data_IF_921090585423
#
_entry.id   IF_921090585423
#
_cell.length_a   1.000
_cell.length_b   1.000
_cell.length_c   1.000
_cell.angle_alpha   90.00
_cell.angle_beta   90.00
_cell.angle_gamma   90.00
#
_symmetry.space_group_name_H-M   'P 1'
#
loop_
_entity.id
_entity.type
_entity.pdbx_description
1 polymer ?
#
# COMPACT_ATOMS: atom_id res chain seq x y z
N UNK A 1 -5.02 -9.20 27.67
CA UNK A 1 -6.16 -9.20 28.17
C UNK A 1 -6.37 -7.63 27.93
N UNK A 2 -7.27 -7.22 26.98
CA UNK A 2 -7.73 -5.70 27.15
C UNK A 2 -6.84 -5.00 25.89
N UNK A 3 -7.67 -5.23 24.76
CA UNK A 3 -7.48 -4.49 23.32
C UNK A 3 -7.57 -2.93 23.51
N UNK A 4 -7.19 -2.06 23.23
CA UNK A 4 -7.88 -0.57 22.73
C UNK A 4 -8.61 -0.77 21.98
N UNK A 5 -10.38 -0.64 21.88
CA UNK A 5 -10.94 -0.40 21.16
C UNK A 5 -11.58 1.07 21.09
N UNK A 6 -10.52 1.62 20.12
CA UNK A 6 -10.72 3.31 19.75
C UNK A 6 -11.38 3.15 18.34
N UNK A 7 -12.41 2.91 17.91
CA UNK A 7 -13.08 2.70 16.79
C UNK A 7 -14.19 4.05 17.12
N UNK A 8 -14.43 4.67 15.98
CA UNK A 8 -15.22 5.69 16.22
C UNK A 8 -16.71 5.23 15.27
N UNK A 9 -17.21 4.46 16.17
CA UNK A 9 -18.45 3.72 15.51
C UNK A 9 -19.35 5.03 14.87
N UNK A 10 -18.91 4.79 13.64
CA UNK A 10 -20.22 5.23 12.56
C UNK A 10 -21.89 4.63 13.46
N UNK A 11 -22.06 5.20 14.82
CA UNK A 11 -23.86 4.76 15.01
C UNK A 11 -24.00 5.17 13.51
N UNK A 12 -24.69 4.41 13.26
CA UNK A 12 -25.83 4.40 12.01
C UNK A 12 -27.07 5.11 12.84
N UNK A 13 -27.34 6.55 12.65
CA UNK A 13 -28.96 6.84 13.32
C UNK A 13 -29.72 5.99 12.86
N UNK A 14 -30.45 4.98 13.61
CA UNK A 14 -31.24 4.31 13.76
C UNK A 14 -32.08 5.50 13.70
N UNK A 15 -32.48 6.22 12.90
CA UNK A 15 -34.26 6.88 12.32
C UNK A 15 -35.23 6.13 13.32
N UNK A 16 -35.38 5.94 14.66
CA UNK A 16 -36.47 6.06 14.57
C UNK A 16 -37.45 7.65 15.01
N UNK A 17 -37.47 7.66 13.38
CA UNK A 17 -38.79 8.67 13.18
C UNK A 17 -39.67 8.88 14.04
N UNK A 18 -40.12 9.55 14.78
CA UNK A 18 -41.22 9.64 15.12
C UNK A 18 -42.59 8.77 14.62
N UNK A 19 -43.04 7.82 15.06
CA UNK A 19 -44.24 7.22 14.09
C UNK A 19 -45.35 8.05 14.36
N UNK A 20 -45.54 8.91 13.57
CA UNK A 20 -47.20 9.52 13.32
C UNK A 20 -47.24 8.92 12.13
N UNK A 21 -48.30 7.95 12.33
CA UNK A 21 -48.55 6.93 11.65
C UNK A 21 -49.95 7.18 10.21
N UNK A 22 -49.79 8.15 9.83
CA UNK A 22 -50.51 8.93 8.17
C UNK A 22 -49.10 9.07 7.52
N UNK A 23 -47.71 8.78 6.92
CA UNK A 23 -47.59 9.17 6.04
C UNK A 23 -48.12 8.74 4.54
N UNK A 24 -48.58 9.49 3.77
CA UNK A 24 -49.34 8.81 2.23
C UNK A 24 -47.85 8.61 1.75
N UNK A 25 -48.28 7.43 1.01
CA UNK A 25 -47.13 6.68 0.21
C UNK A 25 -46.67 7.43 -0.91
N UNK A 26 -45.99 8.58 -0.78
CA UNK A 26 -45.34 9.25 -2.31
C UNK A 26 -44.88 8.32 -3.30
N UNK A 27 -43.84 7.07 -2.08
CA UNK A 27 -42.92 6.06 -2.30
C UNK A 27 -43.46 4.88 -2.36
N UNK A 28 -43.00 3.78 -3.52
CA UNK A 28 -43.30 2.46 -3.60
C UNK A 28 -42.01 1.94 -2.47
N UNK A 29 -40.79 2.63 -1.62
CA UNK A 29 -39.87 2.23 -0.99
C UNK A 29 -39.39 3.32 0.11
N UNK A 30 -39.28 2.61 1.58
CA UNK A 30 -38.84 3.00 2.81
C UNK A 30 -37.71 3.51 3.22
N UNK A 31 -37.18 4.31 3.71
CA UNK A 31 -35.88 4.97 4.11
C UNK A 31 -35.14 3.59 4.70
N UNK A 32 -35.67 2.51 5.55
CA UNK A 32 -35.05 1.60 6.18
C UNK A 32 -34.60 0.56 4.62
N UNK A 33 -35.81 0.62 3.75
CA UNK A 33 -35.19 -0.62 2.99
C UNK A 33 -33.35 0.19 1.94
N UNK A 34 -33.41 1.27 1.90
CA UNK A 34 -32.39 2.03 1.25
C UNK A 34 -31.42 1.62 2.12
N UNK A 35 -31.73 1.95 3.08
CA UNK A 35 -30.32 1.69 4.36
C UNK A 35 -30.03 0.45 4.43
N UNK A 36 -30.55 -0.54 4.95
CA UNK A 36 -30.22 -1.79 4.86
C UNK A 36 -29.84 -2.16 3.13
N UNK A 37 -30.45 -2.04 2.21
CA UNK A 37 -29.97 -2.47 0.87
C UNK A 37 -28.46 -2.02 1.24
N UNK A 38 -27.61 -0.64 1.38
CA UNK A 38 -26.59 -0.12 1.51
C UNK A 38 -25.82 -0.26 2.17
N UNK A 39 -26.27 -0.77 4.09
CA UNK A 39 -25.49 -0.74 4.92
C UNK A 39 -24.89 -2.17 4.64
N UNK A 40 -26.06 -3.44 4.67
CA UNK A 40 -25.99 -5.12 4.36
C UNK A 40 -25.18 -5.45 2.80
N UNK A 41 -25.51 -4.37 2.22
CA UNK A 41 -24.69 -4.50 0.27
C UNK A 41 -25.67 -5.60 -0.01
N UNK A 42 -26.90 -5.47 0.30
CA UNK A 42 -27.95 -6.82 -0.01
C UNK A 42 -28.16 -6.15 -1.78
N UNK A 43 -27.34 -7.36 -2.78
CA UNK A 43 -27.12 -6.63 -3.77
C UNK A 43 -28.00 -7.54 -4.62
N UNK A 44 -28.91 -8.72 -3.70
CA UNK A 44 -30.15 -9.89 -4.13
C UNK A 44 -31.12 -8.94 -4.17
N UNK A 45 -31.46 -8.07 -2.65
CA UNK A 45 -32.52 -7.47 -2.49
C UNK A 45 -32.56 -6.05 -4.05
N UNK A 46 -31.34 -5.54 -4.46
CA UNK A 46 -31.37 -4.37 -5.22
C UNK A 46 -31.64 -5.41 -6.87
N UNK A 47 -31.18 -7.05 -6.97
CA UNK A 47 -31.68 -7.36 -8.16
C UNK A 47 -33.23 -7.55 -8.12
N UNK A 48 -33.67 -8.32 -7.46
CA UNK A 48 -35.29 -8.57 -6.95
C UNK A 48 -35.70 -7.33 -7.29
N UNK A 49 -35.70 -6.41 -7.04
CA UNK A 49 -36.22 -4.95 -7.13
C UNK A 49 -36.13 -4.29 -8.81
N UNK A 50 -35.34 -4.83 -9.83
CA UNK A 50 -35.33 -5.14 -11.15
C UNK A 50 -33.98 -4.06 -11.26
N UNK A 51 -32.81 -4.26 -10.05
CA UNK A 51 -31.53 -3.47 -10.50
C UNK A 51 -31.93 -2.09 -10.48
N UNK A 52 -30.41 -1.27 -10.92
CA UNK A 52 -30.55 0.41 -10.50
C UNK A 52 -31.35 0.84 -11.00
N UNK A 53 -32.04 0.49 -12.56
CA UNK A 53 -32.96 0.99 -12.97
C UNK A 53 -35.00 0.95 -12.74
N UNK A 54 -34.75 -0.27 -12.06
CA UNK A 54 -35.61 -0.60 -10.75
C UNK A 54 -35.64 0.04 -9.86
N UNK A 55 -34.80 0.51 -8.92
CA UNK A 55 -34.34 1.60 -7.80
C UNK A 55 -34.84 2.96 -8.40
N UNK A 56 -34.08 2.72 -9.47
CA UNK A 56 -34.54 4.67 -9.47
C UNK A 56 -35.99 4.37 -10.26
N UNK A 57 -36.31 3.82 -10.79
CA UNK A 57 -38.09 4.06 -10.74
C UNK A 57 -38.76 4.15 -9.32
N UNK A 58 -38.72 3.33 -8.40
CA UNK A 58 -39.14 2.62 -7.30
C UNK A 58 -39.08 4.47 -6.68
N UNK A 59 -37.97 4.95 -6.76
CA UNK A 59 -37.78 6.49 -6.35
C UNK A 59 -38.32 7.66 -7.18
N UNK A 60 -39.15 7.38 -8.18
CA UNK A 60 -39.11 8.49 -9.29
C UNK A 60 -38.17 9.42 -9.83
N UNK A 61 -36.87 8.63 -10.11
CA UNK A 61 -36.19 9.42 -10.52
C UNK A 61 -35.79 8.17 -12.04
N UNK A 62 -34.83 8.77 -12.70
CA UNK A 62 -34.18 8.38 -13.68
C UNK A 62 -32.83 7.98 -14.20
N UNK A 63 -31.87 7.54 -14.51
CA UNK A 63 -30.69 6.81 -14.42
C UNK A 63 -30.16 7.99 -15.27
N UNK A 64 -30.73 8.45 -16.24
CA UNK A 64 -30.56 9.22 -17.35
C UNK A 64 -30.55 10.67 -17.07
N UNK A 65 -32.07 10.61 -16.69
CA UNK A 65 -32.42 11.97 -16.54
C UNK A 65 -32.05 13.00 -14.67
N UNK A 66 -32.34 11.96 -14.29
CA UNK A 66 -32.45 12.41 -12.62
C UNK A 66 -33.83 12.79 -12.05
N UNK A 67 -33.79 13.26 -11.45
CA UNK A 67 -35.20 13.79 -10.41
C UNK A 67 -35.19 15.22 -11.31
N UNK A 68 -36.43 15.49 -10.75
CA UNK A 68 -36.79 16.71 -11.33
C UNK A 68 -36.93 17.56 -10.10
N UNK A 69 -37.12 18.84 -10.39
CA UNK A 69 -37.50 19.86 -9.44
C UNK A 69 -38.77 19.53 -8.37
N UNK A 70 -39.49 19.35 -8.70
CA UNK A 70 -40.31 18.64 -7.64
C UNK A 70 -40.50 17.61 -7.19
N UNK A 71 -39.52 16.64 -7.59
CA UNK A 71 -38.93 15.74 -7.19
C UNK A 71 -38.37 15.76 -6.24
N UNK A 72 -37.32 16.69 -6.52
CA UNK A 72 -36.28 16.96 -5.22
C UNK A 72 -37.08 17.36 -3.72
N UNK A 73 -37.77 18.06 -3.73
CA UNK A 73 -38.68 19.07 -3.16
C UNK A 73 -39.36 17.66 -2.52
N UNK A 74 -40.05 16.80 -3.05
CA UNK A 74 -40.90 15.48 -2.50
C UNK A 74 -39.78 15.03 -1.38
N UNK A 75 -38.61 14.58 -2.39
CA UNK A 75 -37.78 13.50 -1.41
C UNK A 75 -36.87 14.41 -0.43
N UNK A 76 -36.88 15.50 -0.45
CA UNK A 76 -36.45 16.44 0.92
C UNK A 76 -37.78 16.33 1.79
N UNK A 77 -38.93 16.15 1.83
CA UNK A 77 -40.28 16.49 2.59
C UNK A 77 -40.12 15.29 3.68
N UNK A 78 -39.94 14.17 2.30
CA UNK A 78 -40.23 12.39 2.41
C UNK A 78 -39.10 11.75 3.63
N UNK A 79 -37.46 12.16 2.97
CA UNK A 79 -36.69 11.33 3.68
C UNK A 79 -35.77 12.15 4.66
N UNK A 80 -35.81 14.05 4.83
CA UNK A 80 -35.38 14.64 5.16
C UNK A 80 -33.91 15.05 4.53
N UNK A 81 -33.59 15.86 5.61
CA UNK A 81 -32.51 16.95 5.09
C UNK A 81 -31.02 16.39 5.41
N UNK A 82 -30.13 16.26 4.33
CA UNK A 82 -28.21 15.88 4.50
C UNK A 82 -27.94 16.59 5.23
N UNK A 83 -27.92 16.67 6.52
CA UNK A 83 -27.56 17.47 7.41
C UNK A 83 -27.21 16.40 8.87
N UNK A 84 -25.86 16.89 8.90
CA UNK A 84 -25.27 16.68 10.27
C UNK A 84 -26.27 17.10 11.71
N UNK A 85 -26.74 16.34 12.62
CA UNK A 85 -27.26 17.26 13.87
C UNK A 85 -25.81 17.54 14.92
N UNK A 86 -25.47 18.99 14.84
CA UNK A 86 -24.74 19.50 15.71
C UNK A 86 -24.35 19.12 17.14
N UNK A 87 -23.87 19.07 18.05
CA UNK A 87 -23.57 18.67 18.88
C UNK A 87 -23.69 19.66 19.65
N UNK A 88 -24.24 20.20 20.79
CA UNK A 88 -23.64 21.97 21.61
C UNK A 88 -22.18 21.42 22.00
N UNK A 89 -21.66 23.16 22.06
CA UNK A 89 -20.13 23.06 22.48
C UNK A 89 -19.72 22.76 24.56
N UNK A 90 -19.08 22.20 24.21
CA UNK A 90 -18.65 21.76 25.73
C UNK A 90 -18.52 23.27 26.62
N UNK A 91 -18.78 23.52 27.78
CA UNK A 91 -18.39 24.79 28.48
C UNK A 91 -16.55 24.12 29.13
N UNK A 92 -15.76 25.29 29.47
CA UNK A 92 -14.42 25.42 30.21
C UNK A 92 -14.64 24.43 30.92
N UNK A 93 -15.24 24.44 32.06
CA UNK A 93 -15.28 23.97 33.49
C UNK A 93 -16.08 22.45 33.35
N UNK A 94 -16.52 22.10 32.15
CA UNK A 94 -16.71 20.95 31.98
C UNK A 94 -15.61 20.33 31.41
N UNK A 95 -14.57 20.67 30.89
CA UNK A 95 -13.20 20.45 30.05
C UNK A 95 -12.17 20.13 31.67
N UNK A 96 -12.31 21.13 32.03
CA UNK A 96 -11.32 21.44 33.41
C UNK A 96 -12.09 19.77 34.32
N UNK A 97 -12.79 19.73 34.86
CA UNK A 97 -13.79 18.86 35.38
C UNK A 97 -13.31 17.22 34.42
N UNK A 98 -13.14 17.03 33.30
CA UNK A 98 -12.94 15.90 32.12
C UNK A 98 -11.43 15.87 32.19
N UNK A 99 -10.66 16.23 32.58
CA UNK A 99 -8.98 16.59 32.70
C UNK A 99 -8.69 16.31 33.79
N UNK A 100 -9.55 16.84 35.36
CA UNK A 100 -9.03 16.42 36.47
C UNK A 100 -9.97 14.69 36.99
N UNK A 101 -10.47 14.03 36.13
CA UNK A 101 -10.46 12.20 35.86
C UNK A 101 -9.48 11.76 35.30
N UNK A 102 -8.12 12.28 34.89
CA UNK A 102 -7.18 11.92 34.49
C UNK A 102 -6.23 10.68 35.84
N UNK A 103 -6.12 9.79 35.58
CA UNK A 103 -5.96 8.98 36.41
C UNK A 103 -3.88 9.27 36.82
N UNK A 104 -3.47 10.10 35.91
CA UNK A 104 -2.13 10.62 36.73
C UNK A 104 -2.61 11.81 37.74
N UNK A 105 -3.26 12.74 37.11
CA UNK A 105 -4.29 13.90 37.72
C UNK A 105 -4.36 13.11 38.92
N UNK A 106 -5.21 12.24 39.44
CA UNK A 106 -6.11 11.96 40.40
C UNK A 106 -5.03 11.62 41.63
N UNK A 107 -3.49 10.75 40.88
CA UNK A 107 -2.65 10.29 42.09
C UNK A 107 -1.94 11.52 42.63
N UNK A 108 -1.76 12.72 41.56
CA UNK A 108 -0.98 13.64 42.13
C UNK A 108 -2.14 14.45 43.19
N UNK A 109 -3.37 14.47 43.17
CA UNK A 109 -4.52 15.04 44.01
C UNK A 109 -4.42 14.67 45.42
N UNK A 110 -4.36 12.85 45.36
CA UNK A 110 -4.20 12.09 46.15
C UNK A 110 -3.00 12.39 47.19
N UNK A 111 -1.77 12.14 46.52
CA UNK A 111 -0.61 12.79 46.94
C UNK A 111 -0.17 14.21 47.52
N UNK A 112 -0.90 15.37 47.07
CA UNK A 112 -0.93 16.64 47.35
C UNK A 112 -1.91 16.22 48.86
N UNK A 113 -3.27 15.43 48.82
CA UNK A 113 -3.73 15.28 50.24
C UNK A 113 -2.74 14.72 51.27
N UNK A 114 -2.49 13.55 51.00
CA UNK A 114 -1.85 13.01 51.71
C UNK A 114 -0.34 13.41 52.81
N UNK A 115 0.56 14.04 52.26
CA UNK A 115 1.45 15.19 51.71
C UNK A 115 0.96 16.26 52.62
N UNK A 116 -0.03 17.05 51.97
CA UNK A 116 -0.65 17.99 53.10
C UNK A 116 -0.75 17.73 54.44
N UNK A 117 -1.81 16.70 54.83
CA UNK A 117 -2.21 16.18 55.70
C UNK A 117 -0.74 15.50 56.78
N UNK A 118 -0.13 14.80 56.67
CA UNK A 118 1.34 14.21 57.02
C UNK A 118 2.34 15.29 57.41
N UNK A 119 2.25 16.45 56.72
CA UNK A 119 2.98 17.62 56.88
C UNK A 119 2.12 18.11 57.94
N UNK A 120 1.14 18.33 58.52
CA UNK A 120 0.37 19.52 59.22
C UNK A 120 0.04 18.55 60.85
N UNK A 121 -0.51 17.33 60.66
CA UNK A 121 -0.57 16.32 61.40
C UNK A 121 0.66 15.66 62.34
N UNK A 122 2.16 16.05 61.86
CA UNK A 122 2.92 15.52 62.53
C UNK A 122 3.67 16.25 63.39
N UNK A 123 3.95 17.00 64.35
CA UNK A 123 4.42 17.64 64.88
C UNK A 123 5.86 18.58 64.55
N UNK A 124 6.41 17.24 64.40
CA UNK A 124 8.48 17.21 64.17
C UNK A 124 8.27 17.93 62.76
N UNK A 125 7.71 17.54 62.04
CA UNK A 125 7.64 17.80 60.50
C UNK A 125 6.54 19.46 60.43
N UNK A 126 5.51 19.67 61.21
CA UNK A 126 4.81 20.89 61.19
C UNK A 126 5.95 22.25 61.80
N UNK A 127 7.05 22.26 62.40
CA UNK A 127 8.04 22.75 62.86
C UNK A 127 8.90 23.15 61.84
N UNK A 128 9.14 22.17 60.82
CA UNK A 128 9.54 22.43 59.77
C UNK A 128 9.07 22.85 58.46
N UNK A 129 7.39 23.34 58.57
CA UNK A 129 6.61 23.76 57.40
C UNK A 129 6.45 22.47 56.27
N UNK A 130 6.90 21.12 56.85
CA UNK A 130 5.78 20.00 55.86
C UNK A 130 4.51 20.11 54.90
N UNK A 131 3.76 20.67 55.60
CA UNK A 131 2.59 21.07 54.77
C UNK A 131 2.55 22.01 53.52
N UNK A 132 3.21 22.89 53.48
CA UNK A 132 3.97 23.67 52.37
C UNK A 132 4.26 23.12 51.48
N UNK A 133 4.85 21.44 50.84
CA UNK A 133 5.30 20.78 50.56
C UNK A 133 4.13 20.25 49.93
N UNK A 134 3.07 19.69 50.79
CA UNK A 134 1.74 19.43 50.14
C UNK A 134 0.94 20.65 49.54
N UNK A 135 1.11 21.82 49.40
CA UNK A 135 0.32 22.83 49.04
C UNK A 135 0.99 23.15 47.53
N UNK A 136 2.48 23.50 47.51
CA UNK A 136 3.07 23.34 46.32
C UNK A 136 2.88 22.33 44.89
N UNK A 137 2.24 20.87 45.26
CA UNK A 137 1.66 20.03 45.03
C UNK A 137 0.32 20.32 44.41
N UNK A 138 -0.12 21.09 45.04
CA UNK A 138 -1.78 21.58 44.91
C UNK A 138 -1.80 22.44 43.86
N UNK A 139 -0.44 23.57 44.16
CA UNK A 139 -0.51 24.77 43.28
C UNK A 139 -0.37 24.25 42.01
N UNK A 140 0.88 23.33 42.14
CA UNK A 140 0.97 22.89 40.68
C UNK A 140 -0.17 22.10 39.57
N UNK A 141 -0.43 21.22 40.22
CA UNK A 141 -2.00 20.34 40.14
C UNK A 141 -3.23 21.17 39.05
N UNK A 142 -3.48 22.39 39.82
CA UNK A 142 -4.39 23.35 39.54
C UNK A 142 -4.23 24.14 38.38
N UNK A 143 -2.74 24.64 37.92
CA UNK A 143 -2.33 24.99 37.36
C UNK A 143 -2.37 24.13 35.71
N UNK A 144 -1.82 22.97 36.04
CA UNK A 144 -1.85 21.92 34.96
C UNK A 144 -3.48 21.60 34.65
N UNK A 145 -4.41 21.37 35.45
CA UNK A 145 -5.58 21.25 34.58
C UNK A 145 -6.24 22.23 33.94
N UNK A 146 -6.08 23.74 34.86
CA UNK A 146 -6.13 24.95 34.37
C UNK A 146 -5.96 25.15 32.50
N UNK A 147 -4.53 24.83 32.52
CA UNK A 147 -3.94 24.48 31.28
C UNK A 147 -4.24 23.61 30.38
N UNK A 148 -4.18 22.46 30.40
CA UNK A 148 -4.97 21.28 30.21
C UNK A 148 -6.31 21.70 29.61
N UNK A 149 -7.10 22.11 30.15
CA UNK A 149 -8.56 22.61 29.87
C UNK A 149 -8.35 23.77 28.62
N UNK A 150 -7.32 24.70 28.87
CA UNK A 150 -7.56 26.02 27.73
C UNK A 150 -7.09 25.47 26.56
N UNK A 151 -6.32 24.46 26.87
CA UNK A 151 -5.63 23.73 25.19
C UNK A 151 -6.76 22.97 24.67
N UNK A 152 -7.44 22.24 25.81
CA UNK A 152 -8.46 21.09 25.05
C UNK A 152 -9.85 22.40 23.97
N UNK A 153 -10.05 23.39 25.13
CA UNK A 153 -11.07 24.64 24.59
C UNK A 153 -10.37 25.27 23.52
N UNK A 154 -9.19 25.60 23.05
CA UNK A 154 -8.54 26.29 22.07
C UNK A 154 -8.62 25.22 20.83
N UNK A 155 -8.54 23.94 21.14
CA UNK A 155 -8.69 22.73 20.14
C UNK A 155 -10.01 22.61 20.03
N UNK A 156 -11.11 22.38 20.89
CA UNK A 156 -12.39 22.45 20.30
C UNK A 156 -13.39 23.57 19.61
N UNK A 157 -12.63 24.72 19.77
CA UNK A 157 -13.18 25.82 18.82
C UNK A 157 -12.21 26.13 17.88
N UNK A 158 -11.26 25.53 17.00
CA UNK A 158 -10.39 25.33 15.97
C UNK A 158 -10.89 24.25 15.23
N UNK A 159 -11.71 23.49 15.69
CA UNK A 159 -11.92 22.17 15.14
C UNK A 159 -12.93 22.71 14.89
N UNK A 160 -14.17 23.14 15.22
CA UNK A 160 -15.84 23.87 14.75
C UNK A 160 -14.93 24.44 13.36
N UNK A 161 -14.33 25.78 13.69
CA UNK A 161 -14.01 26.73 12.31
C UNK A 161 -13.30 25.98 11.27
N UNK A 162 -12.89 24.78 11.25
CA UNK A 162 -12.42 24.29 10.20
C UNK A 162 -13.39 22.81 9.74
N UNK A 163 -14.03 22.17 10.39
CA UNK A 163 -15.23 21.66 10.46
C UNK A 163 -16.31 22.63 8.83
N UNK A 164 -16.52 23.59 9.68
CA UNK A 164 -17.33 24.99 9.30
C UNK A 164 -17.04 25.19 7.61
N UNK A 165 -16.09 25.21 7.46
CA UNK A 165 -14.97 25.16 6.10
C UNK A 165 -15.15 24.09 5.31
N UNK A 166 -15.10 22.90 5.53
CA UNK A 166 -14.82 21.91 5.04
C UNK A 166 -16.47 21.02 4.68
N UNK A 167 -17.53 22.03 4.81
CA UNK A 167 -19.02 21.28 5.14
C UNK A 167 -19.57 21.70 3.51
N UNK A 168 -18.80 22.70 2.89
CA UNK A 168 -19.32 22.85 1.93
C UNK A 168 -18.43 22.43 0.43
N UNK A 169 -18.85 21.34 -0.09
CA UNK A 169 -18.12 20.17 -0.90
C UNK A 169 -19.34 20.78 -2.44
N UNK A 170 -18.88 21.46 -3.01
CA UNK A 170 -19.82 21.09 -4.43
C UNK A 170 -20.04 19.74 -5.22
N UNK A 171 -20.72 19.39 -5.45
CA UNK A 171 -21.07 17.92 -5.82
C UNK A 171 -22.06 18.07 -7.22
N UNK A 172 -21.70 17.35 -8.23
CA UNK A 172 -22.42 17.11 -9.49
C UNK A 172 -23.50 16.16 -9.17
N UNK A 173 -24.51 16.96 -9.76
CA UNK A 173 -25.99 15.31 -9.92
C UNK A 173 -26.51 15.89 -11.12
N UNK A 174 -27.31 15.22 -11.73
CA UNK A 174 -28.20 15.11 -13.29
C UNK A 174 -29.60 15.67 -12.52
N UNK A 175 -30.44 16.47 -12.63
CA UNK A 175 -31.31 17.19 -12.38
C UNK A 175 -32.06 17.59 -13.60
N UNK A 176 -33.22 16.83 -13.98
CA UNK A 176 -34.46 17.38 -15.06
C UNK A 176 -33.23 17.14 -16.62
N UNK A 177 -32.40 15.79 -16.83
CA UNK A 177 -31.52 15.42 -17.88
C UNK A 177 -30.37 16.99 -17.70
N UNK A 178 -30.56 17.65 -16.98
CA UNK A 178 -28.89 18.86 -16.63
C UNK A 178 -27.82 18.36 -15.45
N UNK A 179 -26.86 18.72 -16.06
CA UNK A 179 -26.05 18.82 -15.20
C UNK A 179 -25.73 19.93 -13.88
N UNK A 180 -26.22 19.62 -12.79
CA UNK A 180 -26.04 21.15 -11.96
C UNK A 180 -24.80 20.80 -10.25
N UNK A 181 -24.35 22.18 -10.11
CA UNK A 181 -23.62 21.54 -9.16
C UNK A 181 -24.43 22.33 -7.95
N UNK A 182 -24.42 21.55 -7.36
CA UNK A 182 -25.10 21.73 -5.57
C UNK A 182 -24.48 21.52 -4.41
N UNK A 183 -24.16 22.04 -3.37
CA UNK A 183 -23.73 21.59 -2.32
C UNK A 183 -23.89 20.17 -1.71
N UNK A 184 -23.26 19.41 -0.88
CA UNK A 184 -23.29 17.89 -0.18
C UNK A 184 -24.69 18.32 0.35
N UNK A 185 -24.82 19.44 1.06
CA UNK A 185 -26.32 19.72 2.22
C UNK A 185 -27.62 19.38 1.66
N UNK A 186 -27.41 19.32 -0.08
CA UNK A 186 -28.62 19.64 -0.49
C UNK A 186 -29.32 18.94 -1.90
N UNK A 187 -28.22 17.30 -1.45
CA UNK A 187 -28.22 16.38 -2.03
C UNK A 187 -29.38 15.59 -1.33
N UNK A 188 -30.07 14.92 -2.50
CA UNK A 188 -31.48 14.02 -1.95
C UNK A 188 -31.53 12.35 -2.48
N UNK A 189 -32.40 11.64 -1.87
CA UNK A 189 -32.79 10.33 -2.03
C UNK A 189 -33.37 10.69 -3.72
N UNK A 190 -32.64 9.71 -4.53
CA UNK A 190 -32.87 10.02 -5.77
C UNK A 190 -31.95 10.46 -6.79
N UNK A 191 -31.41 11.60 -6.08
CA UNK A 191 -30.19 12.13 -6.86
C UNK A 191 -29.37 11.36 -7.77
N UNK A 192 -28.82 11.04 -9.03
CA UNK A 192 -27.89 10.98 -9.92
C UNK A 192 -26.22 11.42 -10.27
N UNK A 193 -25.55 10.86 -8.57
CA UNK A 193 -24.08 11.76 -8.58
C UNK A 193 -23.23 11.08 -9.69
N UNK A 194 -22.22 12.41 -10.51
CA UNK A 194 -21.24 11.89 -10.88
C UNK A 194 -19.96 12.17 -10.59
N UNK A 195 -19.20 11.14 -10.25
CA UNK A 195 -17.97 11.03 -9.73
C UNK A 195 -16.86 10.81 -10.27
N UNK A 196 -16.10 12.19 -10.12
CA UNK A 196 -15.25 11.95 -11.16
C UNK A 196 -13.82 11.24 -10.13
N UNK A 197 -13.63 10.16 -10.24
CA UNK A 197 -12.52 9.68 -9.15
C UNK A 197 -11.43 8.95 -9.67
N UNK A 198 -10.03 8.68 -9.05
CA UNK A 198 -8.94 8.35 -9.02
C UNK A 198 -8.99 7.23 -9.25
N UNK A 199 -8.14 6.15 -10.09
CA UNK A 199 -7.94 4.64 -10.09
C UNK A 199 -8.24 3.44 -8.91
N UNK A 200 -7.37 4.23 -7.79
CA UNK A 200 -8.07 3.83 -6.55
C UNK A 200 -9.12 4.05 -5.59
N UNK A 201 -10.22 4.86 -6.11
CA UNK A 201 -10.94 5.23 -5.32
C UNK A 201 -11.75 3.82 -4.72
N UNK A 202 -12.29 2.98 -5.49
CA UNK A 202 -13.02 1.89 -5.33
C UNK A 202 -12.23 0.93 -4.37
N UNK A 203 -11.31 0.90 -4.42
CA UNK A 203 -10.35 0.07 -3.86
C UNK A 203 -10.03 0.51 -2.38
N UNK A 204 -10.06 1.92 -1.93
CA UNK A 204 -10.16 2.45 -0.96
C UNK A 204 -11.75 2.44 -0.19
N UNK A 205 -12.63 2.68 -1.04
CA UNK A 205 -13.77 2.69 -0.21
C UNK A 205 -14.98 1.53 -0.48
N UNK A 206 -13.96 0.16 -1.06
CA UNK A 206 -14.83 -1.40 -1.12
C UNK A 206 -15.37 -1.44 0.50
N UNK A 207 -14.87 -1.31 1.53
CA UNK A 207 -15.60 -1.38 2.99
C UNK A 207 -16.37 -0.63 3.02
N UNK A 208 -16.18 0.97 2.41
CA UNK A 208 -17.48 2.08 3.23
C UNK A 208 -18.49 1.91 3.01
N UNK A 209 -19.56 1.78 4.34
CA UNK A 209 -20.56 1.55 4.04
C UNK A 209 -21.18 2.80 2.88
N UNK A 210 -20.56 3.94 2.78
CA UNK A 210 -21.52 5.51 2.08
C UNK A 210 -21.02 4.45 0.49
N UNK A 211 -20.99 3.48 0.02
CA UNK A 211 -20.62 3.48 -1.28
C UNK A 211 -21.05 1.53 -1.77
N UNK A 212 -22.02 1.59 -2.49
CA UNK A 212 -21.91 0.17 -3.03
C UNK A 212 -21.52 0.06 -4.27
N UNK A 213 -20.73 -0.70 -4.86
CA UNK A 213 -20.48 -0.99 -6.04
C UNK A 213 -21.62 -1.53 -7.07
N UNK A 214 -22.08 -1.16 -7.66
CA UNK A 214 -23.31 -2.08 -8.72
C UNK A 214 -22.62 -2.62 -10.04
N UNK A 215 -21.58 -1.82 -10.94
CA UNK A 215 -20.68 -2.83 -11.74
C UNK A 215 -19.12 -1.54 -11.51
N UNK A 216 -18.18 -2.26 -12.12
CA UNK A 216 -17.23 -1.79 -12.63
C UNK A 216 -17.03 -2.06 -13.93
N UNK A 217 -16.63 -0.86 -14.51
CA UNK A 217 -16.00 -0.67 -16.00
C UNK A 217 -14.02 -0.88 -15.92
N UNK A 218 -13.77 -2.21 -15.88
CA UNK A 218 -12.10 -2.40 -15.43
C UNK A 218 -11.79 -2.33 -16.69
N UNK A 219 -10.33 -1.10 -16.33
CA UNK A 219 -9.87 -0.34 -17.65
C UNK A 219 -9.85 0.58 -18.38
N UNK A 220 -10.81 1.61 -17.75
CA UNK A 220 -11.44 2.40 -18.07
C UNK A 220 -10.62 4.00 -18.56
N UNK A 221 -8.82 3.79 -18.16
CA UNK A 221 -8.27 4.72 -18.34
C UNK A 221 -7.64 4.39 -19.96
N UNK A 222 -8.28 5.29 -21.27
CA UNK A 222 -7.71 4.97 -22.22
C UNK A 222 -5.80 4.82 -22.25
N UNK A 223 -5.49 3.35 -23.09
CA UNK A 223 -4.35 3.26 -23.27
C UNK A 223 -3.92 4.47 -24.82
N UNK A 224 -2.54 5.18 -24.10
CA UNK A 224 -2.23 6.38 -25.14
C UNK A 224 -1.30 5.70 -25.94
N UNK A 225 -1.92 4.82 -27.09
CA UNK A 225 -1.01 4.15 -27.81
C UNK A 225 -0.16 5.04 -28.75
N UNK A 226 -0.70 6.36 -28.62
CA UNK A 226 0.43 7.70 -29.50
C UNK A 226 1.19 8.10 -29.22
N UNK A 227 1.56 7.92 -27.80
CA UNK A 227 2.75 8.34 -26.96
C UNK A 227 3.52 7.06 -26.57
N UNK A 228 2.93 5.86 -26.73
CA UNK A 228 3.68 4.40 -26.17
C UNK A 228 5.05 4.77 -26.95
N UNK A 229 5.12 4.82 -28.13
CA UNK A 229 6.52 5.16 -29.59
C UNK A 229 7.35 5.83 -28.56
N UNK A 230 7.19 6.87 -28.25
CA UNK A 230 7.78 8.11 -27.63
C UNK A 230 8.50 7.55 -26.49
N UNK A 231 7.69 6.96 -24.88
CA UNK A 231 8.09 6.25 -24.03
C UNK A 231 9.06 5.34 -24.36
N UNK A 232 8.92 4.44 -25.22
CA UNK A 232 9.86 3.51 -25.42
C UNK A 232 11.22 4.15 -25.87
N UNK A 233 10.91 4.75 -27.05
CA UNK A 233 12.25 5.51 -27.48
C UNK A 233 12.96 6.38 -26.71
N UNK A 234 12.47 6.80 -25.43
CA UNK A 234 13.33 7.61 -24.82
C UNK A 234 13.67 6.49 -23.42
N UNK A 235 13.15 5.58 -23.53
CA UNK A 235 13.74 4.38 -22.46
C UNK A 235 15.00 3.40 -23.06
N UNK A 236 14.73 3.26 -24.41
CA UNK A 236 16.07 2.89 -25.46
C UNK A 236 16.90 3.61 -25.38
N UNK A 237 16.78 4.85 -26.04
CA UNK A 237 17.56 6.16 -25.21
C UNK A 237 18.75 5.91 -24.52
N UNK A 238 18.00 5.92 -23.26
CA UNK A 238 18.48 6.21 -22.27
C UNK A 238 19.57 4.95 -21.87
N UNK A 239 19.08 3.46 -21.94
CA UNK A 239 19.44 2.42 -21.60
C UNK A 239 21.15 2.29 -23.02
N UNK A 240 20.89 2.93 -24.09
CA UNK A 240 21.91 2.92 -25.16
C UNK A 240 23.01 3.99 -24.89
N UNK A 241 22.89 5.12 -24.05
CA UNK A 241 24.17 6.01 -23.58
C UNK A 241 24.89 5.08 -22.68
N UNK A 242 24.72 4.03 -22.00
CA UNK A 242 25.03 3.02 -21.19
C UNK A 242 26.06 1.96 -21.36
N UNK A 243 25.03 1.42 -22.98
CA UNK A 243 25.85 0.73 -23.56
C UNK A 243 27.23 1.24 -24.49
N UNK A 244 26.53 2.23 -24.95
CA UNK A 244 28.02 3.07 -26.31
C UNK A 244 28.86 3.73 -24.50
N UNK A 245 28.61 4.59 -23.64
CA UNK A 245 29.94 4.24 -22.85
C UNK A 245 30.81 3.17 -22.01
N UNK A 246 30.31 2.14 -22.82
CA UNK A 246 31.05 0.70 -22.68
C UNK A 246 31.47 0.67 -23.64
N UNK A 247 31.29 0.82 -24.93
CA UNK A 247 32.13 0.71 -25.76
C UNK A 247 33.17 1.11 -26.25
N UNK A 248 32.98 3.03 -25.74
CA UNK A 248 33.74 3.67 -26.18
C UNK A 248 34.75 4.49 -24.89
N UNK A 249 34.57 3.56 -24.10
CA UNK A 249 35.54 3.93 -22.82
C UNK A 249 35.87 5.22 -22.47
N UNK A 250 34.41 6.18 -22.17
CA UNK A 250 34.38 7.47 -22.14
C UNK A 250 32.81 7.91 -21.53
N UNK A 251 33.01 8.36 -20.17
CA UNK A 251 31.98 8.76 -19.78
C UNK A 251 30.88 10.08 -20.49
N UNK A 252 30.02 9.24 -20.83
CA UNK A 252 28.70 10.44 -21.82
C UNK A 252 27.88 11.01 -20.76
N UNK A 253 26.77 10.07 -20.16
CA UNK A 253 25.84 10.91 -18.97
C UNK A 253 25.51 9.65 -18.12
N UNK A 254 25.87 10.11 -17.01
CA UNK A 254 25.61 9.16 -15.71
C UNK A 254 24.03 8.73 -15.84
N UNK A 255 23.85 7.20 -15.05
CA UNK A 255 22.35 6.65 -15.10
C UNK A 255 22.02 7.75 -14.47
N UNK A 256 22.49 8.24 -13.50
CA UNK A 256 20.98 8.89 -12.46
C UNK A 256 20.84 10.23 -13.73
N UNK A 257 21.72 11.24 -14.55
CA UNK A 257 21.32 12.38 -14.76
C UNK A 257 20.41 11.25 -16.13
N UNK A 258 20.99 10.33 -16.89
CA UNK A 258 19.71 9.73 -17.78
C UNK A 258 18.04 10.00 -17.25
N UNK A 259 18.28 9.07 -16.22
CA UNK A 259 16.68 8.75 -15.52
C UNK A 259 16.22 9.73 -15.35
N UNK A 260 16.76 10.88 -14.91
CA UNK A 260 15.79 12.23 -14.50
C UNK A 260 15.77 13.04 -15.96
N UNK A 261 16.64 13.00 -17.09
CA UNK A 261 16.00 13.66 -18.03
C UNK A 261 14.92 12.76 -18.35
N UNK A 262 15.17 11.78 -18.52
CA UNK A 262 14.06 10.68 -19.17
C UNK A 262 13.05 11.01 -18.64
N UNK A 263 12.65 10.82 -17.34
CA UNK A 263 11.62 10.85 -16.47
C UNK A 263 10.99 12.52 -17.15
N UNK A 264 11.66 13.62 -16.92
CA UNK A 264 11.44 14.97 -16.80
C UNK A 264 11.04 15.25 -18.37
N UNK A 265 11.44 14.32 -19.07
CA UNK A 265 10.97 14.69 -20.75
C UNK A 265 9.60 13.85 -20.69
N UNK A 266 9.59 12.21 -20.10
CA UNK A 266 7.79 11.69 -20.61
C UNK A 266 6.91 12.83 -19.88
N UNK A 267 7.09 13.37 -18.98
CA UNK A 267 6.27 14.37 -18.23
C UNK A 267 6.17 15.69 -18.96
N UNK A 268 7.10 16.07 -19.72
CA UNK A 268 6.89 17.30 -20.45
C UNK A 268 6.17 16.92 -21.64
N UNK A 269 6.49 15.66 -22.13
CA UNK A 269 5.73 15.33 -23.60
C UNK A 269 4.38 14.72 -23.26
N UNK A 270 4.06 14.58 -21.96
CA UNK A 270 2.77 14.15 -21.32
C UNK A 270 2.45 12.43 -21.62
N UNK A 271 3.36 11.68 -21.69
CA UNK A 271 3.44 10.53 -21.56
C UNK A 271 2.82 10.01 -20.66
N UNK A 272 3.39 10.76 -19.33
CA UNK A 272 3.12 10.53 -17.61
C UNK A 272 2.54 11.79 -17.53
N UNK A 273 1.47 11.85 -16.68
CA UNK A 273 0.84 12.91 -15.64
C UNK A 273 2.07 12.79 -13.77
N UNK A 274 1.68 13.91 -13.24
CA UNK A 274 2.54 14.09 -12.17
C UNK A 274 2.37 12.92 -10.64
N UNK A 275 0.89 12.98 -10.93
CA UNK A 275 0.75 12.34 -10.00
C UNK A 275 0.96 10.47 -10.25
N UNK A 276 1.12 9.92 -11.73
CA UNK A 276 1.37 8.62 -12.39
C UNK A 276 2.98 8.95 -11.92
N UNK A 277 3.57 9.80 -12.40
CA UNK A 277 4.70 9.98 -11.75
C UNK A 277 5.43 9.44 -10.07
N UNK A 278 4.48 10.20 -9.23
CA UNK A 278 5.13 9.96 -7.96
C UNK A 278 4.04 8.45 -7.59
N UNK A 279 3.16 7.94 -8.09
CA UNK A 279 2.63 6.05 -7.98
C UNK A 279 3.47 5.64 -8.31
N UNK A 280 4.66 5.58 -9.81
CA UNK A 280 5.46 5.15 -9.69
C UNK A 280 6.68 4.65 -8.46
N UNK A 281 6.97 6.13 -7.88
CA UNK A 281 8.44 6.06 -7.15
C UNK A 281 8.03 4.57 -5.53
N UNK A 282 8.15 4.35 -5.57
CA UNK A 282 8.48 3.06 -4.41
C UNK A 282 9.76 3.53 -3.22
N UNK A 283 8.77 4.36 -2.45
CA UNK A 283 9.25 5.13 -1.64
C UNK A 283 9.92 3.94 -0.12
N UNK A 284 9.88 2.78 -0.30
CA UNK A 284 10.19 1.76 0.57
C UNK A 284 11.32 1.47 0.05
N UNK A 285 11.69 1.58 -0.84
CA UNK A 285 12.84 1.34 -1.61
C UNK A 285 14.48 2.31 -1.65
N UNK A 286 13.87 3.51 -1.48
CA UNK A 286 14.39 4.73 -1.00
C UNK A 286 14.71 4.39 0.62
N UNK A 287 13.64 4.26 1.14
CA UNK A 287 14.44 4.03 2.81
C UNK A 287 14.94 3.30 2.95
N UNK A 288 14.82 1.94 2.53
CA UNK A 288 15.55 0.81 2.57
C UNK A 288 17.68 1.21 2.33
N UNK A 289 17.07 1.72 1.21
CA UNK A 289 18.77 2.29 0.91
C UNK A 289 19.31 2.88 1.79
N UNK A 290 18.31 3.75 2.22
CA UNK A 290 19.23 4.73 3.21
C UNK A 290 19.48 4.13 4.41
N UNK A 291 18.80 3.01 5.11
CA UNK A 291 18.77 2.21 6.50
C UNK A 291 20.15 1.69 6.48
N UNK A 292 20.07 1.10 5.36
CA UNK A 292 20.92 0.16 4.72
C UNK A 292 22.64 0.81 5.03
N UNK A 293 22.72 1.95 4.23
CA UNK A 293 23.72 3.13 4.58
C UNK A 293 24.08 2.98 6.40
N UNK A 294 23.28 3.22 6.91
CA UNK A 294 22.86 3.08 8.23
C UNK A 294 23.93 2.00 8.85
N UNK A 295 22.64 0.23 8.84
CA UNK A 295 23.34 -0.30 9.07
C UNK A 295 24.46 -0.88 8.59
N UNK A 296 25.21 -0.46 7.61
CA UNK A 296 26.97 -0.62 7.22
C UNK A 296 27.70 0.14 7.64
N UNK A 297 27.13 1.27 8.18
CA UNK A 297 28.07 2.60 9.18
C UNK A 297 28.31 1.92 10.27
N UNK A 298 27.37 1.08 10.96
CA UNK A 298 27.06 0.49 12.58
C UNK A 298 27.89 -0.72 12.27
N UNK A 299 28.06 -1.41 10.93
CA UNK A 299 28.41 -2.53 11.25
C UNK A 299 30.17 -2.15 10.72
N UNK A 300 30.60 -1.29 10.69
CA UNK A 300 31.70 -1.20 10.36
C UNK A 300 32.34 -0.47 11.70
N UNK A 301 31.89 0.64 12.28
CA UNK A 301 31.82 1.31 13.58
C UNK A 301 32.44 0.46 14.28
N UNK A 302 31.26 -1.08 14.56
CA UNK A 302 31.29 -2.21 15.76
C UNK A 302 32.71 -3.03 15.35
N UNK A 303 32.88 -3.22 13.69
CA UNK A 303 33.97 -4.38 13.69
C UNK A 303 33.47 -5.55 13.46
N UNK A 304 32.40 -5.25 13.22
CA UNK A 304 31.22 -6.60 13.01
C UNK A 304 31.47 -6.94 11.66
N UNK A 305 31.54 -5.76 10.74
CA UNK A 305 32.18 -6.35 9.43
C UNK A 305 33.16 -6.96 8.88
N UNK A 306 34.03 -6.86 9.92
CA UNK A 306 35.61 -7.59 9.26
C UNK A 306 34.68 -8.79 10.31
N UNK A 307 34.33 -9.00 11.10
CA UNK A 307 34.26 -10.72 12.11
C UNK A 307 33.22 -11.70 11.06
N UNK A 308 32.03 -10.50 10.48
CA UNK A 308 31.63 -11.53 9.51
C UNK A 308 32.13 -11.82 8.08
N UNK A 309 32.82 -10.67 7.69
CA UNK A 309 34.12 -10.88 6.82
C UNK A 309 34.64 -12.43 6.75
N UNK A 310 35.51 -12.28 7.90
CA UNK A 310 36.55 -13.62 8.39
C UNK A 310 35.65 -14.86 8.43
N UNK A 311 34.35 -15.17 9.01
CA UNK A 311 33.75 -15.78 9.63
C UNK A 311 33.24 -16.64 7.87
N UNK A 312 32.45 -15.95 7.12
CA UNK A 312 32.38 -16.22 6.08
C UNK A 312 33.39 -16.60 4.95
N UNK A 313 34.54 -16.20 5.15
CA UNK A 313 35.70 -16.25 4.37
C UNK A 313 36.32 -17.65 5.31
N UNK A 314 36.18 -17.83 6.65
CA UNK A 314 36.27 -19.42 6.92
C UNK A 314 35.59 -20.47 6.61
N UNK A 315 34.04 -20.17 6.16
CA UNK A 315 33.01 -21.63 5.43
C UNK A 315 33.78 -21.64 3.91
N UNK A 316 34.18 -20.57 3.65
CA UNK A 316 34.53 -20.26 2.24
C UNK A 316 35.93 -20.74 1.79
N UNK A 317 36.93 -20.66 2.92
CA UNK A 317 38.37 -20.95 2.53
C UNK A 317 38.45 -22.88 2.19
N UNK A 318 37.74 -23.61 1.87
CA UNK A 318 37.37 -24.58 1.43
C UNK A 318 37.08 -24.86 -0.14
N UNK A 319 36.96 -23.56 -0.72
CA UNK A 319 36.91 -23.53 -1.81
C UNK A 319 37.30 -21.67 -2.48
N UNK A 320 38.43 -22.25 -2.49
CA UNK A 320 39.37 -21.29 -3.64
C UNK A 320 38.70 -21.09 -4.88
N UNK A 321 38.59 -19.69 -5.01
CA UNK A 321 38.34 -18.64 -6.40
C UNK A 321 37.10 -17.61 -6.35
N UNK A 322 37.53 -16.74 -7.20
CA UNK A 322 36.67 -15.70 -7.51
C UNK A 322 34.95 -16.02 -7.62
N UNK A 323 34.89 -17.32 -8.49
CA UNK A 323 33.99 -17.66 -8.65
C UNK A 323 32.96 -18.55 -7.68
N UNK A 324 33.31 -19.21 -7.33
CA UNK A 324 32.83 -19.55 -6.04
C UNK A 324 32.41 -18.88 -4.54
N UNK A 325 33.22 -17.85 -4.29
CA UNK A 325 33.44 -16.71 -3.32
C UNK A 325 31.57 -15.72 -3.82
N UNK A 326 31.72 -15.50 -5.45
CA UNK A 326 30.41 -14.82 -5.79
C UNK A 326 29.10 -15.92 -5.45
N UNK A 327 29.02 -17.23 -6.03
CA UNK A 327 28.18 -18.45 -6.31
C UNK A 327 27.76 -18.47 -4.81
N UNK A 328 28.33 -18.58 -3.47
CA UNK A 328 28.33 -18.43 -2.25
C UNK A 328 27.74 -17.05 -1.81
N UNK A 329 28.41 -16.42 -2.30
CA UNK A 329 27.69 -14.83 -1.52
C UNK A 329 26.35 -14.38 -2.49
N UNK A 330 25.96 -15.23 -3.78
CA UNK A 330 24.61 -15.60 -4.60
C UNK A 330 23.69 -16.32 -3.63
N UNK A 331 23.90 -17.59 -3.34
CA UNK A 331 23.47 -18.10 -2.68
C UNK A 331 22.50 -17.90 -0.90
N UNK A 332 23.52 -16.94 -0.58
CA UNK A 332 23.34 -16.25 0.83
C UNK A 332 22.21 -15.17 0.10
N UNK A 333 22.43 -14.65 -0.54
CA UNK A 333 21.33 -13.64 -0.81
C UNK A 333 20.03 -13.74 -1.13
N UNK A 334 20.28 -14.81 -2.47
CA UNK A 334 18.87 -15.76 -2.92
C UNK A 334 18.11 -16.05 -1.64
N UNK A 335 18.58 -16.93 -0.46
CA UNK A 335 18.13 -17.45 0.59
C UNK A 335 16.94 -16.08 1.43
N UNK A 336 17.98 -15.21 1.32
CA UNK A 336 17.34 -14.38 2.26
C UNK A 336 16.54 -13.09 1.77
N UNK A 337 16.29 -13.55 -0.33
CA UNK A 337 14.79 -12.77 -0.58
C UNK A 337 13.77 -13.51 -0.71
N UNK A 338 13.82 -14.21 -0.02
CA UNK A 338 12.50 -15.14 0.42
C UNK A 338 11.58 -15.16 1.37
N UNK A 339 12.63 -14.34 2.51
CA UNK A 339 12.23 -13.72 3.08
C UNK A 339 11.96 -12.55 3.45
N UNK A 340 12.22 -11.73 2.81
CA UNK A 340 12.67 -10.45 2.72
C UNK A 340 12.52 -9.86 0.78
N UNK A 341 11.94 -8.43 1.06
CA UNK A 341 11.93 -7.67 -0.43
C UNK A 341 13.19 -8.35 -1.19
N UNK A 342 13.24 -8.12 -2.27
CA UNK A 342 14.68 -8.04 -3.54
C UNK A 342 15.23 -6.77 -3.20
N UNK A 343 14.65 -5.76 -2.73
CA UNK A 343 15.52 -4.70 -2.54
C UNK A 343 16.00 -4.56 -1.00
N UNK A 344 15.08 -5.08 -0.43
CA UNK A 344 15.36 -5.14 0.79
C UNK A 344 16.66 -6.14 1.04
N UNK A 345 16.60 -7.35 0.62
CA UNK A 345 17.91 -8.48 0.53
C UNK A 345 19.13 -7.54 -0.09
N UNK A 346 19.04 -7.18 -1.43
CA UNK A 346 20.19 -6.78 -1.71
C UNK A 346 21.00 -5.45 -0.83
N UNK A 347 19.80 -4.77 0.00
CA UNK A 347 20.54 -3.53 0.91
C UNK A 347 21.38 -4.15 1.99
N UNK A 348 20.80 -4.67 2.59
CA UNK A 348 21.29 -5.40 3.61
C UNK A 348 22.41 -6.53 3.24
N UNK A 349 22.16 -7.09 2.55
CA UNK A 349 23.83 -8.18 1.71
C UNK A 349 24.93 -7.00 1.27
N UNK A 350 24.93 -5.97 1.27
CA UNK A 350 25.89 -4.79 0.46
C UNK A 350 26.45 -4.78 1.31
N UNK A 351 26.50 -4.57 2.75
CA UNK A 351 28.31 -4.30 3.28
C UNK A 351 28.27 -5.25 3.84
N UNK A 352 27.65 -6.52 3.99
CA UNK A 352 28.12 -7.96 4.42
C UNK A 352 29.01 -8.16 3.18
N UNK A 353 28.82 -8.21 1.86
CA UNK A 353 29.37 -8.95 0.48
C UNK A 353 30.66 -7.69 0.38
N UNK A 354 30.49 -6.54 0.43
CA UNK A 354 31.66 -5.27 0.54
C UNK A 354 33.08 -5.93 1.17
N UNK A 355 32.14 -6.11 2.53
CA UNK A 355 33.20 -6.51 3.25
C UNK A 355 34.05 -7.90 3.27
N UNK A 356 33.47 -8.48 3.17
CA UNK A 356 33.74 -10.05 2.35
C UNK A 356 34.64 -10.01 1.37
N UNK A 357 34.31 -9.06 0.37
CA UNK A 357 34.80 -8.77 -1.18
C UNK A 357 36.43 -8.13 -0.57
N UNK A 358 36.43 -7.39 0.44
CA UNK A 358 37.67 -6.27 0.34
C UNK A 358 38.62 -7.51 1.28
N UNK A 359 38.03 -8.48 2.33
CA UNK A 359 38.62 -9.20 2.97
C UNK A 359 39.55 -10.27 1.78
N UNK A 360 38.59 -10.68 1.00
CA UNK A 360 39.22 -11.83 -0.52
C UNK A 360 39.86 -10.85 -1.09
N UNK A 361 39.96 -10.01 -1.46
CA UNK A 361 40.70 -8.95 -2.47
C UNK A 361 39.42 -9.24 -3.99
N UNK A 362 38.63 -9.18 -4.02
CA UNK A 362 37.97 -9.68 -5.00
C UNK A 362 37.74 -7.97 -5.29
N UNK A 363 37.14 -7.06 -6.99
CA UNK A 363 36.92 -5.88 -6.89
C UNK A 363 35.40 -5.91 -6.76
N UNK A 364 34.72 -4.73 -6.38
CA UNK A 364 33.48 -4.41 -5.54
C UNK A 364 32.69 -4.50 -6.80
N UNK A 365 32.75 -4.47 -8.03
CA UNK A 365 31.69 -4.96 -9.11
C UNK A 365 31.06 -6.08 -9.02
N UNK A 366 32.16 -7.76 -8.88
CA UNK A 366 31.74 -8.59 -8.64
C UNK A 366 30.97 -8.74 -8.02
N UNK A 367 31.36 -8.43 -6.28
CA UNK A 367 30.10 -8.73 -5.17
C UNK A 367 29.18 -7.88 -5.15
N UNK A 368 29.04 -6.62 -6.15
CA UNK A 368 27.36 -5.95 -6.68
C UNK A 368 26.81 -6.82 -7.59
N UNK A 369 27.00 -7.62 -8.24
CA UNK A 369 26.80 -8.73 -9.27
C UNK A 369 25.95 -9.62 -9.03
N UNK A 370 26.73 -10.49 -7.91
CA UNK A 370 26.80 -11.81 -7.19
C UNK A 370 25.32 -11.46 -6.12
N UNK A 371 25.11 -10.30 -5.88
CA UNK A 371 24.01 -9.69 -4.68
C UNK A 371 22.90 -9.25 -5.45
N UNK A 372 23.28 -8.36 -6.76
CA UNK A 372 21.63 -8.59 -7.92
C UNK A 372 21.26 -9.10 -8.63
N UNK A 373 21.98 -10.64 -8.97
CA UNK A 373 21.37 -11.68 -9.37
C UNK A 373 20.80 -12.80 -7.82
N UNK A 374 21.30 -12.78 -6.66
CA UNK A 374 21.03 -13.42 -6.08
C UNK A 374 19.31 -12.62 -5.48
N UNK A 375 19.70 -11.68 -5.26
CA UNK A 375 18.44 -10.69 -4.90
C UNK A 375 17.01 -10.67 -6.05
N UNK A 376 17.56 -10.94 -6.77
CA UNK A 376 16.42 -11.14 -8.20
C UNK A 376 15.90 -12.30 -8.37
N UNK A 377 16.71 -13.64 -7.43
CA UNK A 377 16.10 -15.25 -7.49
C UNK A 377 15.53 -15.42 -6.51
N UNK A 378 14.01 -14.75 -6.00
CA UNK A 378 12.98 -14.85 -5.42
C UNK A 378 11.80 -16.50 -5.72
N UNK A 379 12.37 -17.40 -5.97
CA UNK A 379 11.47 -18.29 -6.91
C UNK A 379 10.76 -19.43 -5.60
N UNK A 380 11.24 -19.77 -4.44
CA UNK A 380 10.88 -20.48 -3.61
C UNK A 380 9.35 -19.91 -2.61
N UNK A 381 9.37 -18.67 -2.62
CA UNK A 381 8.35 -18.22 -1.80
C UNK A 381 7.51 -17.32 -2.60
N UNK A 382 5.97 -17.19 -2.57
CA UNK A 382 4.78 -16.80 -2.79
C UNK A 382 5.02 -15.42 -2.45
N UNK A 383 5.57 -14.91 -0.97
CA UNK A 383 5.66 -14.04 -0.36
C UNK A 383 6.59 -12.85 -0.45
N UNK A 384 7.76 -13.42 -1.21
CA UNK A 384 9.15 -12.53 -1.24
C UNK A 384 9.06 -11.65 -2.60
N UNK A 385 7.57 -11.87 -3.67
CA UNK A 385 7.61 -10.43 -4.48
C UNK A 385 6.09 -10.93 -5.03
N UNK A 386 5.92 -9.52 -5.70
CA UNK A 386 4.40 -9.01 -5.80
C UNK A 386 3.63 -10.02 -6.95
N UNK A 387 4.82 -10.62 -8.45
CA UNK A 387 4.04 -11.42 -9.28
C UNK A 387 4.09 -12.56 -8.76
N UNK A 388 4.71 -13.14 -7.65
CA UNK A 388 4.68 -14.68 -6.82
C UNK A 388 2.97 -14.59 -6.19
N UNK A 389 3.05 -13.71 -5.85
CA UNK A 389 1.81 -13.51 -4.87
C UNK A 389 0.26 -13.49 -5.81
N UNK A 390 0.70 -12.66 -6.95
CA UNK A 390 -0.33 -12.47 -8.00
C UNK A 390 -0.86 -14.12 -8.63
N UNK A 391 -0.18 -14.87 -9.04
CA UNK A 391 0.25 -16.15 -9.71
C UNK A 391 -0.32 -16.79 -8.88
N UNK A 392 0.01 -17.10 -7.47
CA UNK A 392 -0.55 -17.84 -6.08
C UNK A 392 -1.85 -17.77 -5.96
N UNK A 393 -2.04 -16.64 -5.69
CA UNK A 393 -3.91 -15.97 -5.64
C UNK A 393 -5.01 -16.95 -6.82
N UNK A 394 -4.33 -16.17 -8.18
CA UNK A 394 -4.80 -16.50 -9.53
C UNK A 394 -5.13 -18.03 -9.44
N UNK A 395 -3.98 -18.87 -9.43
CA UNK A 395 -3.98 -20.23 -9.85
C UNK A 395 -3.97 -21.20 -8.31
N UNK A 396 -4.59 -20.83 -7.08
CA UNK A 396 -4.84 -21.62 -6.01
C UNK A 396 -4.05 -22.69 -5.48
N UNK A 397 -2.79 -22.16 -5.86
CA UNK A 397 -1.61 -22.86 -5.74
C UNK A 397 -1.50 -23.13 -4.02
N UNK A 398 -0.81 -24.25 -3.52
CA UNK A 398 -0.59 -24.76 -1.91
C UNK A 398 0.87 -24.31 -1.79
N UNK A 399 1.53 -23.08 -0.94
CA UNK A 399 2.55 -23.04 -0.53
C UNK A 399 3.90 -24.08 -0.99
N UNK A 400 3.52 -25.00 -0.13
CA UNK A 400 4.53 -26.31 -0.70
C UNK A 400 5.10 -26.50 -2.22
N UNK A 401 4.16 -26.57 -3.32
CA UNK A 401 4.14 -26.26 -4.77
C UNK A 401 5.44 -25.51 -5.29
N UNK A 402 4.86 -24.12 -4.46
CA UNK A 402 5.58 -22.98 -4.97
C UNK A 402 7.14 -23.56 -4.53
N UNK A 403 7.41 -23.98 -3.29
CA UNK A 403 8.81 -24.53 -2.79
C UNK A 403 9.37 -25.42 -3.97
N UNK A 404 8.82 -26.76 -4.00
CA UNK A 404 9.15 -27.45 -4.82
C UNK A 404 9.72 -27.22 -6.54
N UNK A 405 9.04 -26.22 -6.70
CA UNK A 405 8.72 -26.00 -8.00
C UNK A 405 10.40 -24.77 -8.18
N UNK A 406 10.24 -23.96 -7.07
CA UNK A 406 11.25 -22.98 -6.50
C UNK A 406 12.71 -23.16 -6.66
N UNK A 407 12.79 -24.46 -5.63
CA UNK A 407 13.71 -25.19 -5.26
C UNK A 407 14.74 -25.24 -6.24
N UNK A 408 13.93 -25.75 -7.55
CA UNK A 408 14.64 -26.43 -8.88
C UNK A 408 14.85 -25.23 -9.88
N UNK A 409 14.12 -24.27 -9.85
CA UNK A 409 14.18 -22.97 -10.38
C UNK A 409 15.69 -22.47 -9.95
N UNK A 410 15.87 -22.04 -8.49
CA UNK A 410 17.00 -21.94 -7.74
C UNK A 410 18.65 -23.07 -7.82
N UNK A 411 18.23 -23.95 -8.18
CA UNK A 411 19.66 -24.69 -8.85
C UNK A 411 19.89 -24.44 -10.12
N UNK A 412 19.10 -24.32 -11.23
CA UNK A 412 19.04 -23.73 -12.19
C UNK A 412 20.11 -22.20 -12.21
N UNK A 413 19.04 -21.52 -11.50
CA UNK A 413 19.44 -20.11 -11.44
C UNK A 413 21.17 -20.15 -11.27
N UNK A 414 21.79 -21.05 -10.12
CA UNK A 414 22.85 -20.78 -9.63
C UNK A 414 23.77 -21.11 -10.39
N UNK A 415 23.76 -22.48 -11.08
CA UNK A 415 24.39 -23.32 -12.19
C UNK A 415 24.53 -21.71 -13.14
N UNK A 416 23.87 -21.42 -13.56
CA UNK A 416 23.89 -20.33 -14.44
C UNK A 416 24.55 -18.73 -13.93
N UNK A 417 24.35 -18.28 -13.19
CA UNK A 417 25.08 -17.34 -12.16
C UNK A 417 26.79 -17.90 -11.83
N UNK A 418 26.54 -19.25 -11.70
CA UNK A 418 28.35 -19.56 -11.57
C UNK A 418 28.79 -20.01 -12.93
N UNK A 419 27.95 -19.87 -13.93
CA UNK A 419 28.99 -20.06 -15.26
C UNK A 419 29.47 -18.85 -15.93
N UNK A 420 28.24 -17.77 -15.24
CA UNK A 420 28.48 -16.43 -15.66
C UNK A 420 30.03 -15.63 -14.94
N UNK A 421 30.47 -15.95 -13.70
CA UNK A 421 31.65 -15.84 -13.23
C UNK A 421 32.50 -16.46 -13.78
N UNK A 422 32.70 -17.91 -14.42
CA UNK A 422 33.65 -18.37 -14.16
C UNK A 422 33.85 -18.07 -15.69
N UNK A 423 32.89 -17.64 -16.29
CA UNK A 423 33.37 -17.29 -18.19
C UNK A 423 33.47 -15.67 -18.02
N UNK A 424 33.58 -15.16 -16.64
CA UNK A 424 33.86 -13.83 -16.86
C UNK A 424 34.13 -12.54 -17.76
N UNK A 425 35.64 -13.29 -18.56
CA UNK A 425 36.17 -12.61 -19.71
C UNK A 425 35.22 -12.92 -20.90
N UNK A 426 34.35 -13.38 -20.92
CA UNK A 426 33.71 -13.72 -22.31
C UNK A 426 31.89 -13.75 -21.56
N UNK A 427 31.65 -12.76 -20.48
CA UNK A 427 30.19 -12.86 -20.11
C UNK A 427 29.75 -12.37 -21.42
N UNK A 428 29.53 -11.72 -22.34
CA UNK A 428 28.92 -11.46 -23.40
C UNK A 428 28.55 -12.91 -24.25
N UNK A 429 29.38 -13.46 -24.25
CA UNK A 429 28.90 -14.61 -24.81
C UNK A 429 27.79 -15.75 -24.61
N UNK A 430 27.45 -15.78 -22.89
CA UNK A 430 26.68 -16.09 -22.06
C UNK A 430 25.58 -15.67 -22.41
N UNK A 431 25.67 -13.82 -22.57
CA UNK A 431 23.83 -12.78 -22.98
C UNK A 431 23.74 -13.24 -24.51
N UNK A 432 24.45 -13.35 -25.55
CA UNK A 432 24.63 -13.81 -26.71
C UNK A 432 23.86 -14.88 -26.61
N UNK A 433 24.15 -16.14 -26.29
CA UNK A 433 23.68 -17.30 -25.90
C UNK A 433 22.09 -17.56 -25.56
N UNK A 434 21.95 -16.50 -24.40
CA UNK A 434 20.67 -16.52 -23.64
C UNK A 434 19.34 -15.75 -24.43
N UNK A 435 19.99 -14.73 -25.08
CA UNK A 435 19.13 -14.56 -26.00
C UNK A 435 18.75 -14.67 -27.42
N UNK A 436 19.77 -15.46 -28.04
CA UNK A 436 19.51 -16.58 -28.71
C UNK A 436 18.35 -17.55 -28.49
N UNK A 437 18.55 -18.37 -27.24
CA UNK A 437 18.07 -19.05 -26.44
C UNK A 437 16.00 -18.38 -27.00
N UNK A 438 16.46 -17.19 -25.86
CA UNK A 438 14.77 -16.68 -25.98
C UNK A 438 14.61 -16.45 -27.17
N UNK A 439 15.06 -15.67 -27.72
CA UNK A 439 14.53 -15.60 -29.64
C UNK A 439 14.32 -17.10 -30.40
N UNK A 440 14.66 -17.99 -29.83
CA UNK A 440 14.24 -19.49 -30.13
C UNK A 440 13.06 -19.79 -29.68
N UNK A 441 13.18 -19.15 -28.63
CA UNK A 441 11.71 -19.79 -27.52
C UNK A 441 10.74 -18.95 -27.75
N UNK A 442 10.57 -17.71 -27.92
CA UNK A 442 9.93 -16.77 -28.73
C UNK A 442 9.20 -16.97 -29.85
N UNK A 443 10.09 -17.75 -30.67
CA UNK A 443 10.07 -17.68 -31.90
C UNK A 443 9.32 -19.29 -32.64
N UNK A 444 9.62 -19.84 -31.57
CA UNK A 444 8.96 -21.28 -31.45
C UNK A 444 7.27 -21.15 -31.19
N UNK A 445 7.45 -20.29 -29.84
CA UNK A 445 5.56 -20.53 -29.27
C UNK A 445 4.87 -19.96 -30.42
N UNK A 446 5.77 -18.32 -31.21
CA UNK A 446 4.82 -17.34 -32.47
C UNK A 446 4.57 -18.80 -33.50
N UNK A 447 5.34 -19.51 -33.64
CA UNK A 447 5.58 -20.57 -34.88
C UNK A 447 4.28 -21.53 -34.43
N UNK A 448 4.63 -22.11 -33.17
CA UNK A 448 3.26 -23.06 -32.74
C UNK A 448 2.44 -22.24 -33.19
N UNK A 449 1.93 -21.10 -32.55
CA UNK A 449 0.78 -20.40 -32.36
C UNK A 449 -0.05 -20.55 -34.04
N UNK A 450 0.82 -20.12 -34.72
CA UNK A 450 0.42 -20.63 -36.70
C UNK A 450 0.26 -22.17 -37.14
N UNK A 451 0.51 -23.20 -36.14
CA UNK A 451 0.08 -24.38 -36.42
C UNK A 451 -0.93 -24.53 -36.37
N UNK A 452 -2.09 -25.24 -37.18
CA UNK A 452 -3.23 -25.39 -36.85
C UNK A 452 -3.69 -26.01 -35.92
N UNK A 453 -4.79 -26.22 -34.95
CA UNK A 453 -5.09 -26.40 -33.91
C UNK A 453 -5.39 -27.94 -33.73
N UNK A 454 -6.05 -29.27 -34.70
CA UNK A 454 -6.47 -30.16 -34.92
C UNK A 454 -4.76 -31.13 -34.87
N UNK A 455 -3.38 -29.99 -35.48
CA UNK A 455 -2.11 -30.70 -35.41
C UNK A 455 -1.46 -30.78 -33.78
N UNK A 456 -1.70 -29.46 -32.97
CA UNK A 456 -1.03 -28.90 -32.09
C UNK A 456 -2.14 -29.81 -31.02
N UNK A 457 -3.16 -29.69 -30.97
CA UNK A 457 -3.97 -30.88 -29.68
C UNK A 457 -3.34 -32.19 -29.63
N UNK A 458 -3.22 -32.42 -31.15
CA UNK A 458 -2.63 -34.33 -30.82
C UNK A 458 -1.31 -34.02 -30.44
N UNK A 459 -0.24 -33.47 -30.92
CA UNK A 459 0.86 -32.86 -30.15
C UNK A 459 1.17 -32.91 -28.92
N UNK A 460 0.18 -32.41 -28.23
CA UNK A 460 0.07 -31.57 -26.98
C UNK A 460 -0.23 -33.38 -26.38
N UNK A 461 -1.52 -33.66 -27.01
CA UNK A 461 -1.91 -34.91 -25.90
C UNK A 461 -1.00 -36.03 -26.01
N UNK A 462 0.31 -36.28 -27.12
CA UNK A 462 1.05 -36.58 -27.03
C UNK A 462 1.92 -36.75 -26.29
N UNK A 463 2.11 -35.39 -25.83
CA UNK A 463 3.17 -34.73 -25.19
C UNK A 463 2.85 -34.94 -23.79
N UNK A 464 1.43 -34.84 -23.25
CA UNK A 464 0.83 -35.22 -22.25
C UNK A 464 0.57 -36.54 -21.50
N UNK A 465 1.13 -37.47 -22.55
CA UNK A 465 0.91 -38.74 -22.10
C UNK A 465 2.51 -39.35 -21.93
N UNK A 466 3.35 -38.86 -22.70
CA UNK A 466 5.13 -38.73 -22.73
C UNK A 466 5.46 -38.63 -21.33
N UNK A 467 4.98 -37.19 -21.42
CA UNK A 467 5.33 -36.38 -19.88
C UNK A 467 4.37 -36.48 -18.62
N UNK A 468 3.64 -37.26 -18.47
CA UNK A 468 2.49 -37.59 -17.90
C UNK A 468 3.01 -39.36 -17.07
N UNK A 469 4.02 -39.87 -17.82
CA UNK A 469 4.50 -41.13 -17.40
C UNK A 469 5.91 -40.42 -16.80
N UNK A 470 6.49 -39.00 -16.79
CA UNK A 470 7.51 -38.65 -16.16
C UNK A 470 7.31 -37.72 -15.09
N UNK A 471 5.68 -37.30 -14.70
CA UNK A 471 5.08 -36.48 -13.53
C UNK A 471 4.93 -37.02 -12.94
N UNK A 472 5.28 -36.98 -11.47
CA UNK A 472 4.94 -37.48 -10.40
C UNK A 472 3.84 -36.78 -10.02
N UNK A 473 2.76 -35.81 -10.80
CA UNK A 473 1.64 -35.04 -10.58
C UNK A 473 0.36 -35.60 -10.93
N UNK A 474 -0.18 -36.67 -10.21
CA UNK A 474 -1.37 -37.19 -10.22
C UNK A 474 -1.80 -37.04 -8.61
N UNK A 475 -3.30 -36.17 -8.46
CA UNK A 475 -3.81 -35.89 -7.41
C UNK A 475 -3.28 -35.30 -6.75
N UNK A 476 -4.07 -34.08 -6.26
CA UNK A 476 -3.80 -33.01 -4.73
C UNK A 476 -4.59 -32.33 -5.16
#
# INVERSE_FOLDING_TARGET
MGQAKGGKDVEAVHVHGHHNGHQAKAYDITADDLYHMNAEKDMDGLRAKGGVEGLAGLLHSSTHDGLTEEGVAASSHTFGPNRYKEVPPKNFFKLAYETAQDPIIILLIVAAAVSTTLGAAIPEEREKNGWVEGVAIWIAVIIVICVGAGNDWQKDRQFRKLNAQREAIQVKVVRGGAQVLVNNTDVVVGDVLLLDTGAHFLTHHAESKAFALVSEVANSAPLKTSRMWLALGLGVAMVSTQILESFLDRPLINLWTAAILTGSLMMATGCMSGAQARGCMDWTVFICIGAAFGVGRAMELTGMADKLGSAFVGIVKSVSGRTAICSALYIATALLTEILSNNAAAALMYPVGAAAGDALGISPPWISFAIMFGSSSAFMSPFGYQCNLMVYAAGNYKTMQFVKFGCLMQVWMWIGVTLIFYFADTWYVMWIISGVLVAATLGGAWAWGRVPTPVRTRVETGLARALGALCFWRRG
#
